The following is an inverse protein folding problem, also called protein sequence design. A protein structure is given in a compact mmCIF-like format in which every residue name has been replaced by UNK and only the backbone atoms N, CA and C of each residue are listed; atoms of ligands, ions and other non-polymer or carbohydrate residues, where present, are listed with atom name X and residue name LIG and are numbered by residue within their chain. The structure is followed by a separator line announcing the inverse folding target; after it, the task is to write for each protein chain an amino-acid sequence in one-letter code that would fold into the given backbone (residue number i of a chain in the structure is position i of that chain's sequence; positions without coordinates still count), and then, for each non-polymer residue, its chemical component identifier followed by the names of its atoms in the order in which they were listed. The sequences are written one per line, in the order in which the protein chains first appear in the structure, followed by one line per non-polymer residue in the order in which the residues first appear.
data_IF_391373575795
#
_entry.id   IF_391373575795
#
_cell.length_a   1.000
_cell.length_b   1.000
_cell.length_c   1.000
_cell.angle_alpha   90.00
_cell.angle_beta   90.00
_cell.angle_gamma   90.00
#
_symmetry.space_group_name_H-M   'P 1'
#
loop_
_entity.id
_entity.type
_entity.pdbx_description
1 polymer ?
#
# COMPACT_ATOMS: atom_id res chain seq x y z
N UNK A 1 52.62 28.69 -1.79
CA UNK A 1 51.83 27.70 -1.07
C UNK A 1 51.02 27.76 -0.02
N UNK A 2 49.96 28.59 -0.01
CA UNK A 2 49.03 29.55 0.13
C UNK A 2 47.75 29.05 -0.26
N UNK A 3 47.55 28.75 -1.49
CA UNK A 3 46.34 28.29 -2.27
C UNK A 3 45.71 27.25 -2.54
N UNK A 4 47.24 26.28 -2.51
CA UNK A 4 46.41 24.83 -2.19
C UNK A 4 46.15 24.15 -1.07
N UNK A 5 46.62 24.61 0.41
CA UNK A 5 45.73 24.86 1.61
C UNK A 5 44.46 25.42 1.81
N UNK A 6 43.96 26.13 0.95
CA UNK A 6 42.97 26.67 1.23
C UNK A 6 41.86 26.00 0.09
N UNK A 7 42.40 25.36 -1.01
CA UNK A 7 41.57 24.07 -1.73
C UNK A 7 41.32 22.79 -1.30
N UNK A 8 42.23 22.56 0.15
CA UNK A 8 42.39 21.04 0.54
C UNK A 8 40.84 21.24 1.52
N UNK A 9 40.90 22.84 2.39
CA UNK A 9 39.68 22.56 3.04
C UNK A 9 38.15 23.29 1.90
N UNK A 10 38.61 23.73 1.32
CA UNK A 10 37.29 23.90 0.30
C UNK A 10 36.63 22.64 -0.26
N UNK A 11 37.66 21.47 -0.48
CA UNK A 11 37.41 19.99 -0.98
C UNK A 11 36.78 19.12 0.05
N UNK A 12 37.10 19.25 1.43
CA UNK A 12 36.76 18.90 2.57
C UNK A 12 35.26 19.63 2.96
N UNK A 13 35.24 20.76 2.81
CA UNK A 13 34.45 21.00 2.87
C UNK A 13 32.61 20.80 1.79
N UNK A 14 33.00 20.44 0.62
CA UNK A 14 31.89 19.94 -0.57
C UNK A 14 31.77 18.70 0.14
N UNK A 15 32.82 17.75 0.37
CA UNK A 15 32.72 16.32 0.49
C UNK A 15 31.77 16.11 1.75
N UNK A 16 31.63 17.34 2.83
CA UNK A 16 30.98 17.22 3.78
C UNK A 16 29.69 17.36 3.62
N UNK A 17 29.32 18.74 2.66
CA UNK A 17 28.27 19.03 1.95
C UNK A 17 27.83 17.80 1.32
N UNK A 18 27.96 17.23 0.49
CA UNK A 18 27.75 16.38 -0.16
C UNK A 18 27.27 14.77 1.29
N UNK A 19 28.35 14.79 1.90
CA UNK A 19 27.68 13.00 2.41
C UNK A 19 26.46 13.98 3.66
N UNK A 20 26.33 15.05 4.00
CA UNK A 20 25.51 15.37 4.50
C UNK A 20 24.14 15.41 4.43
N UNK A 21 24.13 16.05 2.83
CA UNK A 21 22.41 15.20 1.44
C UNK A 21 22.26 13.99 1.35
N UNK A 22 23.40 13.21 1.70
CA UNK A 22 23.26 11.23 1.37
C UNK A 22 22.60 11.08 2.38
N UNK A 23 23.45 11.54 3.63
CA UNK A 23 22.89 11.26 5.32
C UNK A 23 21.62 11.45 5.42
N UNK A 24 20.64 12.54 5.06
CA UNK A 24 19.63 13.48 5.04
C UNK A 24 18.47 12.18 4.04
N UNK A 25 18.98 12.01 2.77
CA UNK A 25 18.43 11.33 1.53
C UNK A 25 18.21 9.90 2.52
N UNK A 26 19.54 9.70 3.20
CA UNK A 26 19.60 7.87 3.60
C UNK A 26 18.11 7.61 4.40
N UNK A 27 18.44 8.78 5.21
CA UNK A 27 17.31 8.96 6.73
C UNK A 27 15.93 9.16 6.16
N UNK A 28 15.71 9.62 5.30
CA UNK A 28 14.58 9.97 4.96
C UNK A 28 13.91 9.15 4.45
N UNK A 29 14.46 7.93 3.28
CA UNK A 29 13.87 7.08 2.52
C UNK A 29 14.71 5.95 3.21
N UNK A 30 15.13 5.01 4.26
CA UNK A 30 15.44 4.38 4.72
C UNK A 30 13.83 3.70 5.54
N UNK A 31 13.19 4.44 6.38
CA UNK A 31 12.21 4.27 6.86
C UNK A 31 10.71 4.41 6.38
N UNK A 32 10.78 5.29 5.05
CA UNK A 32 9.56 4.84 4.14
C UNK A 32 9.46 3.78 3.62
N UNK A 33 10.95 3.37 2.94
CA UNK A 33 10.88 1.70 2.32
C UNK A 33 10.58 0.63 3.14
N UNK A 34 11.29 0.67 5.02
CA UNK A 34 11.19 -0.53 5.81
C UNK A 34 9.87 -0.60 5.63
N UNK A 35 9.02 0.89 6.19
CA UNK A 35 7.74 0.93 6.68
C UNK A 35 6.58 0.14 5.42
N UNK A 36 6.98 0.66 4.13
CA UNK A 36 6.23 -0.05 2.87
C UNK A 36 6.94 -1.74 3.05
N UNK A 37 7.51 -1.87 3.06
CA UNK A 37 8.09 -3.30 3.21
C UNK A 37 6.96 -4.22 4.33
N UNK A 38 7.46 -3.86 5.44
CA UNK A 38 6.14 -4.33 6.44
C UNK A 38 4.80 -3.91 6.12
N UNK A 39 4.39 -2.90 5.98
CA UNK A 39 2.76 -2.78 5.40
C UNK A 39 2.96 -3.78 4.85
N UNK A 40 3.15 -4.28 3.24
CA UNK A 40 2.97 -5.00 2.38
C UNK A 40 2.62 -6.38 3.04
N UNK A 41 3.75 -6.96 3.81
CA UNK A 41 3.73 -8.21 4.59
C UNK A 41 2.37 -8.30 5.51
N UNK A 42 1.84 -7.23 6.07
CA UNK A 42 1.04 -7.35 6.94
C UNK A 42 -0.30 -7.06 6.45
N UNK A 43 -0.72 -6.60 5.56
CA UNK A 43 -1.88 -6.07 4.40
C UNK A 43 -3.15 -7.20 5.03
N UNK A 44 -2.54 -8.08 4.64
CA UNK A 44 -3.38 -9.26 4.52
C UNK A 44 -3.90 -9.51 6.39
N UNK A 45 -3.84 -9.12 7.62
CA UNK A 45 -3.65 -9.39 8.65
C UNK A 45 -5.49 -9.22 8.92
N UNK A 46 -6.40 -7.78 9.13
CA UNK A 46 -7.40 -8.48 8.94
C UNK A 46 -8.47 -8.69 8.28
N UNK A 47 -8.24 -9.30 7.04
CA UNK A 47 -8.60 -10.14 6.85
C UNK A 47 -8.86 -11.78 7.30
N UNK A 48 -7.41 -11.81 7.80
CA UNK A 48 -7.40 -13.31 8.64
C UNK A 48 -8.21 -13.43 9.85
N UNK A 49 -7.59 -12.34 10.42
CA UNK A 49 -8.45 -12.33 11.62
C UNK A 49 -9.91 -12.95 12.01
N UNK A 50 -10.79 -12.16 11.10
CA UNK A 50 -11.82 -11.86 10.47
C UNK A 50 -12.89 -13.69 10.10
N UNK A 51 -11.54 -13.95 9.13
CA UNK A 51 -12.02 -15.16 8.30
C UNK A 51 -11.74 -16.42 8.85
N UNK A 52 -10.36 -16.32 9.46
CA UNK A 52 -9.95 -17.43 10.23
C UNK A 52 -9.93 -17.84 11.73
N UNK A 53 -11.21 -16.60 12.53
CA UNK A 53 -11.00 -16.43 13.64
C UNK A 53 -9.87 -16.71 14.90
N UNK A 54 -8.76 -16.17 13.91
CA UNK A 54 -7.16 -16.27 15.07
C UNK A 54 -7.00 -14.95 15.52
N UNK A 55 -6.36 -15.09 16.68
CA UNK A 55 -5.53 -13.88 17.46
C UNK A 55 -4.58 -13.20 16.59
N UNK A 56 -4.22 -11.69 17.23
CA UNK A 56 -3.45 -10.77 15.95
C UNK A 56 -1.81 -11.21 15.97
N UNK A 57 -1.58 -12.05 16.71
CA UNK A 57 -0.24 -12.90 16.82
C UNK A 57 -0.07 -13.81 15.36
N UNK A 58 -0.88 -14.60 15.56
CA UNK A 58 -1.53 -15.67 14.55
C UNK A 58 -1.55 -15.23 13.34
N UNK A 59 -2.46 -14.34 13.24
CA UNK A 59 -2.81 -13.39 12.35
C UNK A 59 -1.44 -12.85 11.07
N UNK A 60 -0.81 -12.36 11.82
CA UNK A 60 0.65 -11.76 11.55
C UNK A 60 1.48 -12.73 10.82
N UNK A 61 2.04 -13.82 11.50
CA UNK A 61 2.51 -14.63 11.17
C UNK A 61 1.70 -15.25 9.70
N UNK A 62 0.36 -15.83 9.96
CA UNK A 62 0.11 -16.00 8.64
C UNK A 62 0.12 -15.14 7.32
N UNK A 63 -0.18 -13.80 7.64
CA UNK A 63 -0.22 -12.92 6.17
C UNK A 63 1.47 -12.87 5.99
N UNK A 64 2.53 -12.68 7.02
CA UNK A 64 3.47 -12.69 6.40
C UNK A 64 3.96 -14.42 5.37
N UNK A 65 3.36 -15.66 6.18
CA UNK A 65 3.46 -16.64 5.06
C UNK A 65 2.78 -16.72 3.88
N UNK A 66 1.55 -16.11 4.12
CA UNK A 66 1.21 -15.73 2.49
C UNK A 66 1.41 -14.99 1.56
N UNK A 67 2.03 -13.86 1.93
CA UNK A 67 2.90 -12.75 1.09
C UNK A 67 4.46 -13.10 1.01
N UNK A 68 4.73 -14.16 1.76
CA UNK A 68 6.47 -14.97 1.22
C UNK A 68 6.51 -15.13 -0.12
N UNK A 69 7.21 -14.58 -0.60
CA UNK A 69 8.00 -15.09 -2.22
C UNK A 69 7.18 -14.34 -3.27
N UNK A 70 5.59 -13.90 -2.89
CA UNK A 70 4.92 -12.84 -3.76
C UNK A 70 4.73 -11.75 -3.48
N UNK A 71 5.79 -11.56 -1.98
CA UNK A 71 5.84 -9.67 -2.17
C UNK A 71 5.64 -8.59 -2.76
N UNK A 72 6.57 -9.00 -4.17
CA UNK A 72 6.41 -7.87 -5.32
C UNK A 72 4.94 -7.76 -6.45
N UNK A 73 4.44 -9.29 -6.27
CA UNK A 73 3.33 -8.85 -7.20
C UNK A 73 1.96 -8.58 -6.10
N UNK A 74 2.24 -8.43 -4.82
CA UNK A 74 1.21 -8.19 -3.78
C UNK A 74 1.48 -6.57 -4.04
N UNK A 75 2.99 -6.06 -3.33
CA UNK A 75 2.51 -4.75 -4.06
C UNK A 75 2.42 -4.24 -5.13
N UNK A 76 2.86 -4.68 -6.47
CA UNK A 76 2.39 -4.19 -7.34
C UNK A 76 0.99 -4.04 -7.72
N UNK A 77 -0.45 -5.30 -7.11
CA UNK A 77 -1.86 -5.17 -7.06
C UNK A 77 -2.22 -4.14 -6.25
N UNK A 78 -1.39 -3.85 -5.02
CA UNK A 78 -1.79 -2.80 -4.12
C UNK A 78 -1.89 -1.74 -4.72
N UNK A 79 -0.41 -1.36 -5.10
CA UNK A 79 -0.02 0.24 -5.64
C UNK A 79 -1.31 0.16 -6.94
N UNK A 80 -1.19 -0.67 -8.45
CA UNK A 80 -2.06 -0.35 -9.03
C UNK A 80 -3.73 0.11 -8.19
N UNK A 81 -4.27 -0.85 -7.39
CA UNK A 81 -5.58 -0.56 -7.22
C UNK A 81 -5.54 0.83 -6.35
N UNK A 82 -4.16 1.73 -5.14
CA UNK A 82 -4.15 2.23 -4.69
C UNK A 82 -4.40 3.59 -6.10
N UNK A 83 -3.78 3.37 -7.33
CA UNK A 83 -3.63 4.16 -8.50
C UNK A 83 -4.94 4.72 -8.88
N UNK A 84 -5.83 3.61 -9.02
CA UNK A 84 -7.11 3.60 -9.29
C UNK A 84 -8.23 3.93 -8.68
N UNK A 85 -8.00 3.63 -7.28
CA UNK A 85 -9.09 4.54 -6.39
C UNK A 85 -9.00 6.04 -6.07
N UNK A 86 -7.07 6.07 -6.39
CA UNK A 86 -7.22 7.63 -6.15
C UNK A 86 -7.45 8.57 -7.77
N UNK A 87 -7.16 7.82 -8.63
CA UNK A 87 -7.83 8.41 -9.89
C UNK A 87 -9.48 8.35 -9.86
N UNK A 88 -10.03 7.60 -9.40
CA UNK A 88 -11.33 7.41 -9.18
C UNK A 88 -12.00 9.08 -8.17
N UNK A 89 -11.38 8.79 -7.20
CA UNK A 89 -11.13 10.04 -5.71
C UNK A 89 -11.55 11.16 -6.12
N UNK A 90 -10.04 11.31 -7.16
CA UNK A 90 -9.71 12.45 -7.65
C UNK A 90 -10.62 13.25 -9.13
N UNK A 91 -11.19 12.14 -10.06
CA UNK A 91 -12.20 12.26 -10.50
C UNK A 91 -13.76 12.93 -9.92
N UNK A 92 -14.02 11.93 -9.17
CA UNK A 92 -15.06 12.32 -8.33
C UNK A 92 -15.17 13.92 -7.52
N UNK A 93 -14.50 13.88 -7.20
CA UNK A 93 -13.74 15.20 -6.02
C UNK A 93 -13.94 16.42 -6.98
N UNK A 94 -13.13 16.43 -8.27
CA UNK A 94 -13.50 17.19 -9.31
C UNK A 94 -14.45 18.02 -9.83
N UNK A 95 -16.01 16.79 -9.86
CA UNK A 95 -16.89 16.67 -10.38
C UNK A 95 -17.92 17.44 -8.94
N UNK A 96 -17.88 17.16 -7.75
CA UNK A 96 -18.08 17.81 -6.54
C UNK A 96 -17.86 19.00 -6.42
N UNK A 97 -16.53 19.14 -6.69
CA UNK A 97 -15.81 20.43 -6.56
C UNK A 97 -16.80 21.63 -7.43
N UNK A 98 -16.84 21.49 -9.22
CA UNK A 98 -17.50 21.87 -10.28
C UNK A 98 -19.01 22.14 -9.77
N UNK A 99 -19.75 21.52 -9.31
CA UNK A 99 -21.11 21.30 -8.77
C UNK A 99 -21.25 22.30 -7.89
N UNK A 100 -19.82 22.69 -7.00
CA UNK A 100 -20.69 23.31 -5.95
C UNK A 100 -19.87 24.66 -6.17
N UNK A 101 -19.06 25.09 -7.04
CA UNK A 101 -18.90 26.22 -8.04
C UNK A 101 -20.21 26.81 -8.28
N UNK A 102 -20.62 25.96 -9.83
CA UNK A 102 -22.23 26.14 -10.31
C UNK A 102 -23.66 26.38 -9.44
N UNK A 103 -23.45 26.44 -8.48
CA UNK A 103 -24.43 26.08 -7.39
C UNK A 103 -24.16 27.19 -6.19
N UNK A 104 -23.30 27.89 -5.68
CA UNK A 104 -23.18 29.24 -5.28
C UNK A 104 -23.64 30.04 -6.16
N UNK A 105 -23.88 30.55 -7.35
CA UNK A 105 -24.15 31.23 -8.47
C UNK A 105 -25.43 31.35 -8.05
N UNK A 106 -26.55 30.22 -7.63
CA UNK A 106 -27.71 30.43 -7.68
C UNK A 106 -28.41 30.27 -6.11
N UNK A 107 -27.70 29.65 -5.08
CA UNK A 107 -27.96 29.44 -3.98
C UNK A 107 -27.11 30.16 -2.79
N UNK A 108 -26.81 30.69 -1.67
CA UNK A 108 -26.63 31.49 -0.95
C UNK A 108 -25.28 30.01 -0.26
N UNK A 109 -24.34 30.99 -0.15
CA UNK A 109 -23.12 30.14 0.06
C UNK A 109 -23.39 28.92 1.35
N UNK A 110 -23.66 29.59 2.56
CA UNK A 110 -24.14 28.36 3.65
C UNK A 110 -25.10 27.04 2.93
N UNK A 111 -25.82 26.85 1.84
CA UNK A 111 -26.72 26.07 1.15
C UNK A 111 -25.61 25.25 0.39
N UNK A 112 -25.00 26.03 -0.26
CA UNK A 112 -24.29 25.28 -1.18
C UNK A 112 -23.13 24.32 -0.88
N UNK A 113 -22.48 25.37 0.42
CA UNK A 113 -21.54 24.17 1.12
C UNK A 113 -22.31 23.54 1.81
N UNK A 114 -23.70 23.36 2.80
CA UNK A 114 -23.94 22.34 2.86
C UNK A 114 -24.44 20.75 2.13
N UNK A 115 -24.59 21.26 0.91
CA UNK A 115 -24.96 20.48 -0.10
C UNK A 115 -24.13 19.61 -0.96
N UNK A 116 -22.68 20.54 -0.89
CA UNK A 116 -21.21 19.77 -1.48
C UNK A 116 -20.89 19.09 -0.16
N UNK A 117 -20.81 19.32 1.33
CA UNK A 117 -20.25 18.50 2.38
C UNK A 117 -20.86 17.56 2.45
N UNK A 118 -22.42 17.40 1.95
CA UNK A 118 -23.08 16.01 2.07
C UNK A 118 -23.23 14.99 0.83
N UNK A 119 -22.50 15.48 -0.49
CA UNK A 119 -22.28 14.53 -1.89
C UNK A 119 -21.14 14.33 -1.54
N UNK A 120 -20.28 14.99 -1.05
CA UNK A 120 -18.50 14.42 -0.44
C UNK A 120 -18.40 13.56 0.24
N UNK A 121 -19.55 13.64 1.12
CA UNK A 121 -19.45 12.14 2.21
C UNK A 121 -20.26 10.89 1.39
N UNK A 122 -20.87 11.65 0.43
CA UNK A 122 -22.02 10.25 0.06
C UNK A 122 -20.69 9.60 -1.27
N UNK A 123 -19.94 10.32 -1.83
CA UNK A 123 -18.82 9.99 -3.05
C UNK A 123 -17.66 9.40 -1.98
N UNK A 124 -17.53 9.83 -0.86
CA UNK A 124 -16.20 9.03 -0.02
C UNK A 124 -16.83 7.68 0.72
N UNK A 125 -17.73 7.76 0.96
CA UNK A 125 -18.67 6.21 1.78
C UNK A 125 -18.79 5.33 0.29
N UNK A 126 -18.82 5.72 -0.26
CA UNK A 126 -18.70 4.95 -1.48
C UNK A 126 -17.19 4.39 -2.28
N UNK A 127 -16.67 5.50 -2.17
CA UNK A 127 -15.58 5.19 -3.13
C UNK A 127 -14.35 4.31 -2.10
N UNK A 128 -13.92 4.82 -0.54
CA UNK A 128 -13.63 4.18 0.76
C UNK A 128 -13.42 2.76 0.69
N UNK A 129 -14.55 1.80 0.56
CA UNK A 129 -14.74 0.84 0.58
C UNK A 129 -14.11 -0.26 -0.56
N UNK A 130 -13.89 0.34 -1.99
CA UNK A 130 -12.86 -0.48 -3.18
C UNK A 130 -12.13 -1.09 -2.69
N UNK A 131 -11.20 0.04 -1.91
CA UNK A 131 -9.32 -0.48 -1.48
C UNK A 131 -9.68 -1.80 -0.05
N UNK A 132 -10.35 -1.64 0.68
CA UNK A 132 -10.78 -2.66 1.66
C UNK A 132 -11.62 -4.13 0.84
N UNK A 133 -12.05 -4.07 0.24
CA UNK A 133 -12.46 -5.31 -1.04
C UNK A 133 -11.75 -5.57 -1.50
N UNK A 134 -10.83 -4.98 -2.55
CA UNK A 134 -9.45 -5.37 -2.67
C UNK A 134 -8.85 -6.13 -1.90
N UNK A 135 -8.27 -5.58 -0.93
CA UNK A 135 -7.32 -6.33 0.31
C UNK A 135 -7.81 -7.32 0.72
N UNK A 136 -9.23 -7.85 0.79
CA UNK A 136 -9.79 -9.13 1.02
C UNK A 136 -10.06 -10.18 0.02
N UNK A 137 -10.17 -9.31 -1.48
CA UNK A 137 -9.96 -9.98 -2.86
C UNK A 137 -8.59 -10.93 -3.13
N UNK A 138 -7.47 -9.95 -2.60
CA UNK A 138 -6.22 -10.27 -2.67
C UNK A 138 -6.19 -11.15 -1.59
N UNK A 139 -5.98 -11.46 -0.35
CA UNK A 139 -6.32 -12.37 0.80
C UNK A 139 -6.76 -13.90 0.01
N UNK A 140 -8.32 -13.80 -0.19
CA UNK A 140 -8.41 -14.75 -1.11
C UNK A 140 -7.87 -15.57 -2.08
N UNK A 141 -7.09 -14.69 -2.70
CA UNK A 141 -6.12 -14.82 -4.16
C UNK A 141 -4.87 -15.37 -3.68
N UNK A 142 -4.19 -14.82 -3.01
CA UNK A 142 -3.34 -15.65 -1.72
C UNK A 142 -3.64 -16.49 -1.33
N UNK A 143 -4.16 -17.15 -0.87
CA UNK A 143 -4.57 -18.52 -0.09
C UNK A 143 -5.23 -19.53 -0.99
N UNK A 144 -6.18 -19.06 -1.73
CA UNK A 144 -6.30 -20.13 -2.84
C UNK A 144 -4.71 -20.66 -3.75
N UNK A 145 -3.87 -19.87 -4.39
CA UNK A 145 -2.58 -20.07 -4.98
C UNK A 145 -1.93 -20.85 -3.98
N UNK A 146 -1.55 -20.43 -2.75
CA UNK A 146 -0.72 -21.19 -2.04
C UNK A 146 -1.06 -22.80 -1.39
N UNK A 147 -2.55 -22.48 -0.77
CA UNK A 147 -3.44 -23.59 -0.29
C UNK A 147 -3.96 -24.62 -1.24
N UNK A 148 -4.17 -24.15 -2.10
CA UNK A 148 -4.49 -24.99 -3.48
C UNK A 148 -3.30 -25.34 -4.00
N UNK A 149 -2.36 -25.25 -4.51
CA UNK A 149 -0.54 -25.70 -4.61
C UNK A 149 -0.49 -26.34 -3.62
N UNK A 150 -0.29 -26.25 -2.15
CA UNK A 150 -0.13 -27.14 -1.23
C UNK A 150 -0.68 -28.71 -1.57
N UNK A 151 -2.01 -28.24 -1.47
CA UNK A 151 -2.90 -29.80 -1.43
C UNK A 151 -3.02 -30.66 -2.92
N UNK A 152 -2.84 -29.65 -3.91
CA UNK A 152 -2.06 -30.72 -5.30
C UNK A 152 -0.90 -31.25 -5.17
N UNK A 153 0.46 -30.91 -4.61
CA UNK A 153 1.32 -31.45 -3.93
C UNK A 153 1.43 -32.58 -3.58
N UNK A 154 0.56 -32.40 -2.24
CA UNK A 154 0.07 -33.43 -1.43
C UNK A 154 -0.72 -34.68 -1.81
N UNK A 155 -2.15 -34.56 -2.82
CA UNK A 155 -2.10 -35.43 -3.78
C UNK A 155 -1.56 -35.93 -4.40
N UNK A 156 -0.66 -35.34 -5.23
CA UNK A 156 0.63 -36.21 -6.24
C UNK A 156 1.49 -37.10 -5.21
N UNK A 157 1.53 -36.36 -3.86
CA UNK A 157 2.62 -37.60 -3.29
C UNK A 157 1.94 -38.73 -3.07
N UNK A 158 0.64 -38.85 -2.89
CA UNK A 158 0.04 -39.80 -2.54
C UNK A 158 -0.50 -40.66 -3.58
N UNK A 159 -0.41 -40.12 -4.22
CA UNK A 159 -0.98 -40.87 -5.73
C UNK A 159 0.14 -40.95 -6.46
N UNK A 160 1.42 -41.12 -6.56
CA UNK A 160 2.50 -41.43 -6.43
C UNK A 160 3.13 -42.82 -6.06
N UNK A 161 2.94 -44.17 -6.62
CA UNK A 161 3.56 -45.10 -5.91
C UNK A 161 4.97 -45.33 -4.72
N UNK A 162 4.78 -45.14 -3.75
CA UNK A 162 5.73 -45.11 -2.89
C UNK A 162 6.88 -46.27 -3.66
N UNK A 163 7.59 -46.38 -4.18
CA UNK A 163 8.80 -46.78 -4.56
C UNK A 163 9.57 -47.56 -3.33
N UNK A 164 8.62 -48.98 -3.09
CA UNK A 164 9.21 -49.66 -2.11
C UNK A 164 10.41 -50.29 -2.76
N UNK A 165 11.64 -49.80 -1.61
CA UNK A 165 13.08 -50.03 -2.04
C UNK A 165 12.97 -51.16 -0.65
#
# INVERSE_FOLDING_TARGET
MGVLRRYFGLLGYWVLFVATGYLALALCVAPIALWLWVFVLWIVVTPAMFVENIGLGAAMGRSRRLVEGRWWRTFLMLFLMFIIWYVVGIALGAFVQLAQFLLQLVVSPFIATGISLASSELVSALVNPVLQIAIVLIYFDLRVRKEGLDLFQMAYRLAAPQATS
#
